data_IF_867485934585
#
_entry.id   IF_867485934585
#
_cell.length_a   1.000
_cell.length_b   1.000
_cell.length_c   1.000
_cell.angle_alpha   90.00
_cell.angle_beta   90.00
_cell.angle_gamma   90.00
#
_symmetry.space_group_name_H-M   'P 1'
#
loop_
_entity.id
_entity.type
_entity.pdbx_description
1 polymer ?
#
# COMPACT_ATOMS: atom_id res chain seq x y z
N UNK A 1 -12.05 -0.35 1.55
CA UNK A 1 -10.95 -1.06 2.19
C UNK A 1 -10.25 -2.05 1.58
N UNK A 2 -9.41 -2.14 0.72
CA UNK A 2 -9.20 -3.03 0.06
C UNK A 2 -7.71 -4.00 0.59
N UNK A 3 -7.55 -5.31 0.47
CA UNK A 3 -7.05 -6.30 1.26
C UNK A 3 -5.94 -6.24 0.34
N UNK A 4 -4.74 -6.30 0.28
CA UNK A 4 -3.54 -6.50 -0.70
C UNK A 4 -2.13 -6.91 -0.92
N UNK A 5 -2.68 -8.58 -1.29
CA UNK A 5 -1.45 -9.31 -0.58
C UNK A 5 0.14 -9.13 -1.32
N UNK A 6 1.17 -9.80 -0.95
CA UNK A 6 2.41 -9.73 -2.10
C UNK A 6 1.94 -9.50 -3.59
N UNK A 7 2.76 -9.02 -4.01
CA UNK A 7 2.33 -9.13 -5.93
C UNK A 7 1.38 -9.23 -6.75
N UNK A 8 0.30 -9.15 -5.86
CA UNK A 8 -0.87 -9.02 -6.14
C UNK A 8 -1.42 -7.97 -7.35
N UNK A 9 -0.90 -6.71 -7.65
CA UNK A 9 -0.79 -6.14 -8.60
C UNK A 9 -2.00 -4.89 -8.30
N UNK A 10 -2.19 -5.00 -6.52
CA UNK A 10 -2.71 -3.79 -6.47
C UNK A 10 -4.48 -4.15 -6.02
N UNK A 11 -5.09 -3.24 -5.25
CA UNK A 11 -6.51 -3.17 -4.90
C UNK A 11 -6.97 -1.83 -6.08
N UNK A 12 -8.29 -1.65 -5.77
CA UNK A 12 -8.87 -0.19 -6.09
C UNK A 12 -9.78 0.27 -5.37
N UNK A 13 -9.83 1.49 -5.17
CA UNK A 13 -10.67 2.12 -4.33
C UNK A 13 -11.37 3.03 -5.87
N UNK A 14 -12.73 3.97 -5.62
CA UNK A 14 -13.33 4.85 -6.43
C UNK A 14 -12.87 6.26 -5.55
N UNK A 15 -13.31 6.94 -6.83
CA UNK A 15 -13.65 8.56 -5.88
C UNK A 15 -12.34 9.00 -5.56
N UNK A 16 -11.44 9.10 -5.60
CA UNK A 16 -10.30 10.02 -6.05
C UNK A 16 -10.00 10.92 -7.14
N UNK A 17 -10.49 12.00 -6.84
CA UNK A 17 -9.98 13.38 -7.73
C UNK A 17 -8.78 14.29 -7.62
N UNK A 18 -7.82 14.22 -8.27
CA UNK A 18 -7.00 15.27 -8.00
C UNK A 18 -6.90 16.49 -8.09
N UNK A 19 -6.74 17.76 -7.52
CA UNK A 19 -6.59 19.23 -7.58
C UNK A 19 -6.19 19.45 -9.12
N UNK A 20 -7.12 19.97 -9.97
CA UNK A 20 -7.00 20.76 -11.28
C UNK A 20 -5.80 21.39 -11.28
N UNK A 21 -4.64 21.66 -10.07
CA UNK A 21 -3.49 22.35 -10.70
C UNK A 21 -2.61 21.48 -9.39
N UNK A 22 -1.53 21.18 -10.05
CA UNK A 22 -0.27 20.63 -9.17
C UNK A 22 0.23 22.23 -7.86
N UNK A 23 0.56 21.76 -7.08
CA UNK A 23 1.72 23.02 -6.48
C UNK A 23 3.05 21.87 -5.51
N UNK A 24 3.72 22.98 -5.66
CA UNK A 24 4.74 22.22 -5.10
C UNK A 24 4.52 22.32 -3.63
N UNK A 25 5.05 21.08 -2.82
CA UNK A 25 4.54 20.65 -1.68
C UNK A 25 3.24 19.96 -1.25
N UNK A 26 2.76 19.83 -2.11
CA UNK A 26 1.53 19.05 -2.33
C UNK A 26 2.22 17.65 -2.14
N UNK A 27 1.09 16.69 -0.79
CA UNK A 27 1.43 15.65 -0.19
C UNK A 27 -0.04 15.16 -0.10
N UNK A 28 0.06 13.45 -0.40
CA UNK A 28 -0.98 13.05 0.25
C UNK A 28 -1.07 11.65 1.46
N UNK A 29 -1.58 12.11 2.35
CA UNK A 29 -2.02 11.33 3.37
C UNK A 29 -2.73 9.73 3.00
N UNK A 30 -1.44 8.58 3.40
CA UNK A 30 -1.96 7.24 3.50
C UNK A 30 -2.00 6.65 4.47
N UNK A 31 -2.64 6.53 4.76
CA UNK A 31 -3.40 5.37 6.19
C UNK A 31 -3.27 3.94 5.90
N UNK A 32 -2.59 3.13 6.69
CA UNK A 32 -2.94 1.51 5.99
C UNK A 32 -2.42 0.63 7.45
N UNK A 33 -2.80 -0.49 7.24
CA UNK A 33 -2.35 -1.78 8.08
C UNK A 33 -1.50 -2.74 7.26
N UNK A 34 -0.64 -3.31 8.23
CA UNK A 34 -0.04 -4.35 7.95
C UNK A 34 -0.07 -5.36 9.29
N UNK A 35 -0.10 -6.85 8.66
CA UNK A 35 -0.84 -7.69 9.19
C UNK A 35 -0.46 -9.39 8.99
N UNK A 36 -0.44 -10.29 9.65
CA UNK A 36 -1.48 -11.44 8.75
C UNK A 36 -2.24 -12.18 8.78
N UNK A 37 -2.66 -12.16 7.57
CA UNK A 37 -4.19 -12.10 6.85
C UNK A 37 -4.29 -13.53 6.46
N UNK A 38 -3.54 -14.77 6.82
CA UNK A 38 -3.65 -16.17 6.51
C UNK A 38 -4.09 -16.85 7.65
N UNK A 39 -4.79 -17.72 7.44
CA UNK A 39 -5.63 -18.54 8.39
C UNK A 39 -5.16 -20.26 8.87
N UNK A 40 -3.52 -20.25 8.29
CA UNK A 40 -2.80 -21.63 8.23
C UNK A 40 -3.03 -22.28 9.71
N UNK A 41 -2.54 -21.33 10.72
CA UNK A 41 -2.72 -22.03 12.23
C UNK A 41 -4.31 -21.94 13.13
N UNK A 42 -5.13 -21.55 11.91
CA UNK A 42 -6.53 -21.31 12.33
C UNK A 42 -6.96 -22.90 13.32
N UNK A 43 -7.45 -22.76 14.58
CA UNK A 43 -7.39 -23.77 15.38
C UNK A 43 -8.65 -24.41 15.22
N UNK A 44 -9.84 -24.11 14.34
CA UNK A 44 -11.54 -24.28 14.39
C UNK A 44 -11.87 -23.32 15.43
N UNK A 45 -13.16 -23.71 15.44
CA UNK A 45 -14.36 -22.70 16.37
C UNK A 45 -14.50 -23.72 17.57
N UNK A 46 -14.36 -25.14 17.74
CA UNK A 46 -14.57 -25.76 18.87
C UNK A 46 -14.02 -25.47 19.82
N UNK A 47 -12.75 -25.12 20.18
CA UNK A 47 -12.10 -25.03 21.42
C UNK A 47 -12.35 -23.16 21.74
N UNK A 48 -13.03 -23.11 22.54
CA UNK A 48 -12.93 -21.01 22.64
C UNK A 48 -11.65 -20.61 23.02
N UNK A 49 -11.11 -21.22 24.04
CA UNK A 49 -9.71 -20.33 24.43
C UNK A 49 -8.55 -20.46 23.76
N UNK A 50 -8.62 -21.70 22.95
CA UNK A 50 -7.36 -21.89 21.79
C UNK A 50 -8.02 -20.46 20.43
N UNK A 51 -9.05 -20.40 19.99
CA UNK A 51 -9.42 -19.84 19.20
C UNK A 51 -9.60 -17.91 19.51
N UNK A 52 -9.82 -17.81 21.00
CA UNK A 52 -9.62 -16.28 21.35
C UNK A 52 -8.11 -16.20 21.46
N UNK A 53 -6.90 -17.05 21.76
CA UNK A 53 -5.69 -16.84 21.55
C UNK A 53 -5.13 -16.79 20.78
N UNK A 54 -5.89 -17.16 19.27
CA UNK A 54 -5.24 -17.22 18.07
C UNK A 54 -5.40 -15.63 17.88
N UNK A 55 -6.96 -15.48 17.69
CA UNK A 55 -7.03 -14.00 17.35
C UNK A 55 -6.39 -12.96 18.06
N UNK A 56 -6.06 -13.01 19.40
CA UNK A 56 -4.65 -12.10 20.09
C UNK A 56 -3.58 -12.38 19.23
N UNK A 57 -3.47 -12.98 18.98
CA UNK A 57 -2.04 -13.46 18.25
C UNK A 57 -2.28 -12.37 16.83
N UNK A 58 -2.93 -12.75 16.28
CA UNK A 58 -3.07 -11.98 14.79
C UNK A 58 -3.33 -10.47 14.94
N UNK A 59 -4.21 -9.63 15.74
CA UNK A 59 -4.34 -8.59 16.47
C UNK A 59 -2.72 -8.05 16.66
N UNK A 60 -1.86 -8.70 17.94
CA UNK A 60 -1.16 -8.14 18.08
C UNK A 60 0.28 -8.29 16.98
N UNK A 61 -0.39 -8.84 15.57
CA UNK A 61 0.85 -8.63 14.72
C UNK A 61 0.75 -7.61 13.61
N UNK A 62 -0.47 -6.81 14.00
CA UNK A 62 -1.63 -5.34 13.34
C UNK A 62 -0.29 -4.47 13.38
N UNK A 63 -0.30 -3.74 12.68
CA UNK A 63 0.24 -2.36 12.65
C UNK A 63 -0.09 -1.16 11.85
N UNK A 64 -0.31 -0.70 12.39
CA UNK A 64 -1.36 0.81 12.01
C UNK A 64 -0.19 1.71 11.43
N UNK A 65 -0.15 2.61 10.06
CA UNK A 65 0.85 2.83 9.54
C UNK A 65 -0.07 4.40 8.75
N UNK A 66 0.95 5.21 8.98
CA UNK A 66 0.14 6.95 8.53
C UNK A 66 1.84 7.12 7.82
N UNK A 67 1.56 7.81 6.75
CA UNK A 67 2.35 8.67 5.80
C UNK A 67 2.34 10.13 5.10
N UNK A 68 2.64 10.82 5.12
CA UNK A 68 2.49 11.96 4.03
C UNK A 68 3.83 11.61 3.02
N UNK A 69 3.24 11.98 1.84
CA UNK A 69 4.06 11.21 0.65
C UNK A 69 3.47 12.50 -0.36
N UNK A 70 4.70 13.10 -0.93
CA UNK A 70 4.66 13.91 -1.79
C UNK A 70 4.07 13.55 -3.26
N UNK A 71 3.10 14.50 -3.56
CA UNK A 71 2.58 13.94 -5.35
C UNK A 71 3.27 14.53 -6.01
N UNK A 72 4.37 13.70 -7.02
CA UNK A 72 4.91 13.92 -8.08
C UNK A 72 4.53 15.88 -9.14
N UNK A 73 4.99 16.11 -9.40
CA UNK A 73 4.18 16.89 -10.40
C UNK A 73 3.82 16.43 -11.58
N UNK A 74 2.63 16.79 -11.82
CA UNK A 74 1.75 16.92 -13.22
C UNK A 74 1.32 17.90 -13.74
N UNK A 75 2.12 18.78 -13.92
CA UNK A 75 1.64 19.98 -14.83
C UNK A 75 2.31 19.73 -16.10
N UNK A 76 0.80 20.50 -16.86
CA UNK A 76 0.91 19.90 -18.07
C UNK A 76 0.63 18.66 -18.61
N UNK A 77 0.38 17.50 -17.55
CA UNK A 77 0.64 15.85 -17.92
C UNK A 77 -1.05 15.80 -17.67
N UNK A 78 -1.62 14.60 -18.34
CA UNK A 78 -3.20 14.36 -18.00
C UNK A 78 -3.43 13.52 -16.89
N UNK A 79 -4.14 13.75 -15.84
CA UNK A 79 -4.45 13.08 -14.45
C UNK A 79 -5.46 12.01 -14.69
N UNK A 80 -5.08 10.69 -14.20
CA UNK A 80 -6.25 9.98 -13.68
C UNK A 80 -6.24 9.32 -12.59
N UNK A 81 -6.09 8.28 -12.08
CA UNK A 81 -6.75 7.93 -10.64
C UNK A 81 -5.01 8.27 -9.76
N UNK A 82 -5.09 7.99 -8.31
CA UNK A 82 -4.20 8.07 -7.53
C UNK A 82 -3.61 6.92 -7.58
N UNK A 83 -2.27 6.27 -7.44
CA UNK A 83 -2.15 4.96 -7.39
C UNK A 83 -0.95 4.91 -6.59
N UNK A 84 -1.18 4.16 -5.35
CA UNK A 84 -0.27 4.13 -3.81
C UNK A 84 0.87 2.45 -4.06
N UNK A 85 1.76 2.91 -4.50
CA UNK A 85 3.03 1.88 -4.46
C UNK A 85 3.34 1.89 -3.16
N UNK A 86 3.58 0.60 -2.39
CA UNK A 86 3.77 -0.37 -1.38
C UNK A 86 5.24 -0.79 -1.68
N UNK A 87 6.15 -0.39 -0.68
CA UNK A 87 7.31 -0.85 -1.08
C UNK A 87 7.96 -1.41 0.19
N UNK A 88 8.95 -2.54 0.41
CA UNK A 88 9.53 -2.82 2.07
C UNK A 88 10.17 -1.57 2.35
N UNK A 89 9.82 -2.19 3.59
CA UNK A 89 10.81 -0.99 5.03
C UNK A 89 9.62 -0.03 4.98
N UNK A 90 7.97 -0.19 4.63
CA UNK A 90 6.80 0.79 4.77
C UNK A 90 7.09 1.72 3.99
N UNK A 91 7.81 2.13 3.10
CA UNK A 91 7.97 2.75 2.29
C UNK A 91 7.16 3.31 1.02
N UNK A 92 6.97 4.55 0.96
CA UNK A 92 5.40 4.63 -0.24
C UNK A 92 5.81 5.68 -0.90
N UNK A 93 5.60 5.10 -2.69
CA UNK A 93 6.13 5.72 -3.30
C UNK A 93 4.48 5.93 -4.78
N UNK A 94 3.92 7.40 -5.16
CA UNK A 94 2.34 8.04 -5.21
C UNK A 94 2.83 8.51 -6.74
N UNK A 95 1.47 7.80 -7.68
CA UNK A 95 1.98 8.67 -8.92
C UNK A 95 0.51 8.75 -9.04
N UNK A 96 -0.11 10.13 -10.01
CA UNK A 96 -1.10 10.14 -10.81
C UNK A 96 -1.66 9.98 -12.41
N UNK A 97 -0.19 9.05 -12.55
CA UNK A 97 -0.20 8.46 -14.49
C UNK A 97 -1.37 7.83 -14.82
N UNK A 98 -2.00 7.90 -16.49
CA UNK A 98 -2.87 7.51 -16.55
C UNK A 98 -2.43 5.94 -17.85
N UNK A 99 -0.82 5.99 -17.58
CA UNK A 99 -0.71 4.39 -17.94
C UNK A 99 -0.76 3.28 -16.81
N UNK A 100 -0.43 2.03 -17.54
CA UNK A 100 -0.49 1.05 -16.10
C UNK A 100 0.79 0.80 -15.59
N UNK A 101 1.30 0.13 -14.80
CA UNK A 101 2.22 -0.31 -14.42
C UNK A 101 3.12 -1.49 -15.56
N UNK A 102 3.96 -0.97 -16.00
CA UNK A 102 4.69 -1.90 -17.11
C UNK A 102 4.83 -1.76 -18.08
N UNK A 103 4.08 -0.24 -18.36
CA UNK A 103 4.30 0.51 -19.67
C UNK A 103 5.28 1.78 -19.66
N UNK A 104 6.30 1.88 -20.55
CA UNK A 104 7.23 2.48 -20.76
C UNK A 104 7.14 3.64 -20.04
N UNK A 105 6.14 4.72 -20.63
CA UNK A 105 5.72 5.56 -19.66
C UNK A 105 5.06 6.17 -18.48
N UNK A 106 5.16 4.92 -17.78
CA UNK A 106 5.21 4.37 -16.42
C UNK A 106 5.96 4.87 -15.35
N UNK A 107 5.62 5.85 -14.18
CA UNK A 107 6.71 6.58 -14.17
C UNK A 107 7.52 5.56 -12.63
N UNK A 108 6.66 4.73 -12.06
CA UNK A 108 7.28 4.07 -11.27
C UNK A 108 8.00 2.75 -11.65
N UNK A 109 9.22 2.92 -11.72
CA UNK A 109 9.94 1.41 -12.64
C UNK A 109 10.55 0.62 -11.83
N UNK A 110 10.12 0.76 -10.13
CA UNK A 110 10.54 0.15 -9.14
C UNK A 110 10.01 -1.52 -9.67
N UNK A 111 10.47 -2.77 -9.75
CA UNK A 111 10.17 -3.59 -9.87
C UNK A 111 9.38 -4.32 -8.60
N UNK A 112 8.27 -5.07 -9.15
CA UNK A 112 7.38 -5.70 -7.92
C UNK A 112 7.75 -6.57 -7.31
N UNK A 113 8.88 -7.70 -7.73
CA UNK A 113 9.61 -8.26 -7.04
C UNK A 113 11.03 -7.79 -6.47
N UNK A 114 10.65 -6.92 -5.60
CA UNK A 114 12.33 -6.40 -4.94
C UNK A 114 12.61 -7.59 -4.23
N UNK A 115 14.05 -7.66 -3.84
CA UNK A 115 14.30 -8.02 -2.55
C UNK A 115 14.51 -7.59 -1.42
N UNK A 116 13.99 -8.45 -0.45
CA UNK A 116 13.94 -7.87 0.79
C UNK A 116 15.13 -7.08 1.77
N UNK A 117 15.22 -5.42 1.99
CA UNK A 117 16.35 -5.29 2.47
C UNK A 117 16.82 -5.86 3.80
N UNK A 118 17.63 -6.39 4.11
CA UNK A 118 18.45 -6.63 5.60
C UNK A 118 18.22 -5.92 6.71
N UNK A 119 18.17 -5.10 6.33
CA UNK A 119 17.71 -3.76 7.24
C UNK A 119 17.05 -2.86 6.71
N UNK A 120 15.86 -1.99 7.56
CA UNK A 120 15.40 -0.74 6.92
C UNK A 120 16.07 0.23 7.25
N UNK A 121 16.20 1.50 6.85
CA UNK A 121 16.90 2.60 7.42
C UNK A 121 16.33 3.22 8.37
N UNK A 122 16.57 3.76 9.74
CA UNK A 122 16.44 4.37 10.42
C UNK A 122 15.44 6.07 10.59
#
# INVERSE_FOLDING_TARGET
>A
MDIIGPYQGGGGGCCYAAPARWKPGMTVRVEWETGVAYSFDFPGYADREKYMAWVENLEAQKRQHTQLVPIPDYTGQKVCGLTVHFLPCDELQVTTSCYAYGSPEYPIKTPLNLPEPQSCPK
#
